data_IF_002085401008
#
_entry.id   IF_002085401008
#
_cell.length_a   1.000
_cell.length_b   1.000
_cell.length_c   1.000
_cell.angle_alpha   90.00
_cell.angle_beta   90.00
_cell.angle_gamma   90.00
#
_symmetry.space_group_name_H-M   'P 1'
#
loop_
_entity.id
_entity.type
_entity.pdbx_description
1 polymer ?
#
# COMPACT_ATOMS: atom_id res chain seq x y z
N UNK A 1 -16.53 -28.29 18.43
CA UNK A 1 -14.99 -28.68 18.38
C UNK A 1 -15.17 -27.98 17.17
N UNK A 2 -14.03 -26.88 16.57
CA UNK A 2 -13.49 -27.02 15.66
C UNK A 2 -13.64 -27.59 14.82
N UNK A 3 -14.14 -27.67 13.41
CA UNK A 3 -13.55 -28.57 12.57
C UNK A 3 -12.48 -28.39 11.51
N UNK A 4 -11.71 -29.17 11.70
CA UNK A 4 -10.13 -28.99 11.43
C UNK A 4 -10.15 -29.32 9.89
N UNK A 5 -11.24 -30.13 9.59
CA UNK A 5 -11.18 -30.40 8.10
C UNK A 5 -12.28 -29.77 7.12
N UNK A 6 -12.76 -28.19 7.72
CA UNK A 6 -13.55 -27.53 6.76
C UNK A 6 -12.14 -26.62 6.14
N UNK A 7 -12.55 -26.41 4.52
CA UNK A 7 -11.65 -25.57 4.01
C UNK A 7 -11.59 -24.12 4.93
N UNK A 8 -10.10 -24.00 4.91
CA UNK A 8 -10.11 -22.60 5.79
C UNK A 8 -10.47 -21.31 5.16
N UNK A 9 -11.09 -20.30 5.96
CA UNK A 9 -11.40 -19.26 5.08
C UNK A 9 -10.30 -18.35 4.83
N UNK A 10 -9.32 -18.36 5.02
CA UNK A 10 -8.21 -17.86 5.14
C UNK A 10 -7.20 -18.09 3.56
N UNK A 11 -7.67 -18.88 2.78
CA UNK A 11 -7.58 -19.31 1.33
C UNK A 11 -8.15 -17.79 0.62
N UNK A 12 -9.56 -17.50 1.02
CA UNK A 12 -10.23 -16.68 0.29
C UNK A 12 -10.45 -15.38 1.08
N UNK A 13 -10.40 -14.29 0.70
CA UNK A 13 -10.60 -13.06 1.58
C UNK A 13 -12.33 -12.70 0.90
N UNK A 14 -13.46 -12.77 1.67
CA UNK A 14 -14.43 -12.62 1.62
C UNK A 14 -14.89 -11.14 2.50
N UNK A 15 -15.39 -10.30 1.92
CA UNK A 15 -16.05 -9.22 2.70
C UNK A 15 -14.79 -8.12 2.85
N UNK A 16 -14.79 -7.40 3.86
CA UNK A 16 -13.40 -6.34 4.22
C UNK A 16 -12.74 -6.70 5.09
N UNK A 17 -10.86 -6.65 4.95
CA UNK A 17 -10.18 -6.72 5.79
C UNK A 17 -8.91 -6.20 6.05
N UNK A 18 -8.66 -5.60 6.97
CA UNK A 18 -7.49 -4.50 7.00
C UNK A 18 -5.68 -5.60 7.79
N UNK A 19 -5.09 -4.80 6.83
CA UNK A 19 -3.61 -5.76 7.09
C UNK A 19 -2.92 -4.09 7.37
N UNK A 20 -1.96 -4.26 8.42
CA UNK A 20 -0.91 -3.53 8.36
C UNK A 20 0.38 -4.35 8.74
N UNK A 21 1.23 -3.41 8.20
CA UNK A 21 2.31 -3.73 8.07
C UNK A 21 3.60 -2.44 7.88
N UNK A 22 4.26 -2.48 9.14
CA UNK A 22 5.32 -1.64 9.80
C UNK A 22 7.16 -2.59 9.24
N UNK A 23 7.66 -1.38 8.70
CA UNK A 23 9.04 -2.03 8.13
C UNK A 23 10.32 -0.78 8.51
N UNK A 24 10.85 -0.75 8.31
CA UNK A 24 12.09 -0.02 8.54
C UNK A 24 12.13 0.72 7.24
N UNK A 25 11.92 1.97 6.94
CA UNK A 25 11.91 2.69 6.01
C UNK A 25 13.27 2.69 5.32
N UNK A 26 13.14 1.13 4.71
CA UNK A 26 14.25 0.85 3.80
C UNK A 26 14.07 0.33 2.21
N UNK A 27 14.72 0.60 1.02
CA UNK A 27 14.41 0.31 0.08
C UNK A 27 14.77 -1.35 -0.20
N UNK A 28 15.73 -1.92 1.04
CA UNK A 28 15.59 -3.40 1.22
C UNK A 28 14.48 -4.43 1.46
N UNK A 29 13.62 -3.45 2.38
CA UNK A 29 12.24 -4.10 2.47
C UNK A 29 10.72 -3.72 1.60
N UNK A 30 11.00 -3.06 0.44
CA UNK A 30 10.03 -2.79 -0.56
C UNK A 30 9.51 -4.14 -1.00
N UNK A 31 10.03 -5.32 -0.95
CA UNK A 31 9.98 -6.64 -2.01
C UNK A 31 9.13 -7.30 -1.06
N UNK A 32 9.13 -7.02 0.26
CA UNK A 32 8.44 -7.79 1.65
C UNK A 32 6.98 -6.84 1.57
N UNK A 33 7.00 -6.12 1.42
CA UNK A 33 5.59 -5.15 1.43
C UNK A 33 4.90 -5.36 -0.01
N UNK A 34 5.61 -5.45 -1.08
CA UNK A 34 5.14 -6.22 -2.43
C UNK A 34 4.46 -7.14 -2.34
N UNK A 35 5.41 -8.06 -1.90
CA UNK A 35 4.80 -9.74 -1.73
C UNK A 35 3.41 -9.84 -0.76
N UNK A 36 3.18 -8.74 0.39
CA UNK A 36 1.85 -8.58 0.98
C UNK A 36 0.75 -8.14 0.25
N UNK A 37 0.85 -7.29 -0.94
CA UNK A 37 0.41 -6.56 -1.70
C UNK A 37 -0.27 -7.95 -3.04
N UNK A 38 0.87 -8.25 -3.22
CA UNK A 38 0.31 -9.35 -3.93
C UNK A 38 -0.42 -10.46 -3.76
N UNK A 39 -0.19 -10.89 -2.42
CA UNK A 39 -0.79 -12.19 -1.82
C UNK A 39 -2.59 -11.65 -1.14
N UNK A 40 -2.38 -10.43 -1.13
CA UNK A 40 -3.57 -10.02 -0.30
C UNK A 40 -4.92 -9.72 -2.29
N UNK A 41 -4.32 -9.37 -3.18
CA UNK A 41 -5.25 -9.23 -4.41
C UNK A 41 -5.19 -10.60 -4.54
N UNK A 42 -4.12 -11.58 -4.69
CA UNK A 42 -4.58 -13.04 -5.62
C UNK A 42 -5.83 -13.76 -4.71
N UNK A 43 -5.59 -13.15 -3.38
CA UNK A 43 -6.64 -13.36 -2.49
C UNK A 43 -8.20 -13.37 -2.80
N UNK A 44 -8.05 -11.95 -3.02
CA UNK A 44 -9.19 -10.96 -3.50
C UNK A 44 -9.47 -11.37 -4.83
N UNK A 45 -9.19 -12.17 -5.11
CA UNK A 45 -9.96 -12.83 -6.72
C UNK A 45 -9.50 -11.55 -7.58
N UNK A 46 -8.43 -10.53 -7.87
CA UNK A 46 -7.64 -9.47 -8.78
C UNK A 46 -7.75 -10.22 -10.01
N UNK A 47 -7.81 -9.89 -10.97
CA UNK A 47 -7.13 -10.50 -12.03
C UNK A 47 -5.71 -10.54 -11.88
N UNK A 48 -4.93 -10.98 -13.44
CA UNK A 48 -3.67 -10.84 -13.09
C UNK A 48 -2.91 -9.80 -13.66
N UNK A 49 -3.70 -8.63 -14.09
CA UNK A 49 -3.25 -7.36 -14.77
C UNK A 49 -3.40 -6.21 -13.60
N UNK A 50 -4.18 -6.99 -12.97
CA UNK A 50 -4.68 -5.29 -11.80
C UNK A 50 -3.96 -5.91 -10.65
N UNK A 51 -3.78 -7.41 -10.40
CA UNK A 51 -2.46 -8.16 -9.70
C UNK A 51 -1.48 -7.27 -9.70
N UNK A 52 -1.02 -7.27 -10.89
CA UNK A 52 0.55 -6.88 -11.75
C UNK A 52 0.78 -5.27 -11.66
N UNK A 53 -0.27 -4.12 -12.00
CA UNK A 53 -0.69 -2.92 -11.52
C UNK A 53 -0.39 -2.97 -10.44
N UNK A 54 -1.20 -3.17 -9.24
CA UNK A 54 -0.55 -2.91 -8.23
C UNK A 54 0.20 -3.47 -7.26
N UNK A 55 1.24 -4.40 -7.81
CA UNK A 55 2.86 -4.81 -7.18
C UNK A 55 3.73 -3.46 -7.75
N UNK A 56 3.44 -2.98 -8.79
CA UNK A 56 3.74 -1.90 -9.33
C UNK A 56 3.82 -0.27 -8.71
N UNK A 57 2.59 -0.59 -8.23
CA UNK A 57 2.54 0.69 -7.42
C UNK A 57 3.10 0.79 -6.63
N UNK A 58 2.49 -0.32 -5.58
CA UNK A 58 2.95 -0.13 -4.28
C UNK A 58 4.60 0.11 -4.31
N UNK A 59 5.56 -0.46 -5.55
CA UNK A 59 7.00 -0.47 -5.30
C UNK A 59 7.81 0.94 -5.80
N UNK A 60 6.38 2.11 -6.48
CA UNK A 60 6.71 3.30 -6.52
C UNK A 60 6.27 4.34 -5.48
N UNK A 61 5.27 3.65 -5.04
CA UNK A 61 4.76 4.55 -3.82
C UNK A 61 6.00 4.48 -2.64
N UNK A 62 6.19 3.45 -2.58
CA UNK A 62 6.92 3.28 -1.34
C UNK A 62 8.64 3.44 -1.82
N UNK A 63 8.89 3.51 -2.71
CA UNK A 63 10.65 3.91 -3.18
C UNK A 63 9.87 5.38 -2.69
N UNK A 64 9.65 5.92 -3.67
CA UNK A 64 8.75 7.44 -3.06
C UNK A 64 9.19 7.61 -2.02
N UNK A 65 8.41 7.35 -0.84
CA UNK A 65 8.31 7.76 0.51
C UNK A 65 9.94 6.92 1.41
N UNK A 66 10.52 6.43 0.68
CA UNK A 66 11.73 5.99 1.39
C UNK A 66 12.55 6.76 1.21
N UNK A 67 12.46 7.51 -0.09
CA UNK A 67 13.38 8.59 -0.68
C UNK A 67 13.42 9.99 0.68
N UNK A 68 12.10 10.02 1.33
CA UNK A 68 11.76 11.54 1.94
C UNK A 68 12.12 10.75 3.19
N UNK A 69 12.09 9.70 3.65
CA UNK A 69 12.22 9.70 5.26
C UNK A 69 12.81 9.99 6.06
N UNK A 70 12.47 10.00 7.18
CA UNK A 70 13.46 10.71 8.19
C UNK A 70 14.38 9.30 8.03
N UNK A 71 15.90 9.64 9.14
CA UNK A 71 16.39 8.10 9.58
C UNK A 71 16.18 8.01 10.63
N UNK A 72 15.67 6.57 10.16
CA UNK A 72 15.24 5.45 11.54
C UNK A 72 13.72 5.40 11.48
N UNK A 73 13.41 5.81 10.53
CA UNK A 73 11.89 5.75 10.67
C UNK A 73 11.07 4.84 10.09
N UNK A 74 9.80 4.48 10.57
CA UNK A 74 9.25 3.41 10.33
C UNK A 74 8.29 3.89 8.67
N UNK A 75 7.98 2.86 7.85
CA UNK A 75 7.63 2.61 6.89
C UNK A 75 5.95 2.12 7.26
N UNK A 76 4.93 2.70 7.30
CA UNK A 76 3.96 1.89 7.86
C UNK A 76 3.01 2.36 6.64
N UNK A 77 2.49 0.88 6.15
CA UNK A 77 1.42 0.22 4.71
C UNK A 77 0.56 -0.10 5.53
N UNK A 78 -0.81 0.14 5.08
CA UNK A 78 -2.09 -0.42 5.77
C UNK A 78 -3.18 -0.83 4.30
N UNK A 79 -3.24 -2.21 4.03
CA UNK A 79 -4.08 -2.38 3.02
C UNK A 79 -5.39 -3.03 3.52
N UNK A 80 -6.31 -2.22 3.10
CA UNK A 80 -8.05 -2.32 3.12
C UNK A 80 -8.04 -3.22 2.00
N UNK A 81 -8.44 -3.99 2.00
CA UNK A 81 -8.99 -5.43 1.10
C UNK A 81 -10.50 -5.25 0.98
N UNK A 82 -11.32 -4.74 0.32
CA UNK A 82 -12.56 -4.84 0.01
C UNK A 82 -12.85 -5.85 -1.23
N UNK A 83 -14.38 -6.58 -1.08
CA UNK A 83 -14.74 -7.66 -2.68
C UNK A 83 -13.89 -6.74 -3.67
N UNK A 84 -14.27 -5.37 -3.91
CA UNK A 84 -14.10 -4.74 -5.11
C UNK A 84 -12.50 -4.29 -5.99
N UNK A 85 -11.87 -4.33 -4.64
CA UNK A 85 -10.90 -3.71 -5.01
C UNK A 85 -9.84 -3.27 -4.06
N UNK A 86 -8.76 -3.02 -3.41
CA UNK A 86 -8.03 -2.90 -2.00
C UNK A 86 -7.55 -1.12 -1.91
N UNK A 87 -8.17 -0.44 -1.32
CA UNK A 87 -6.80 0.82 -0.65
C UNK A 87 -5.65 0.75 -0.20
N UNK A 88 -4.69 1.19 -0.36
CA UNK A 88 -2.88 1.03 0.22
C UNK A 88 -2.96 2.41 0.83
N UNK A 89 -2.40 2.74 1.72
CA UNK A 89 -2.38 4.08 2.38
C UNK A 89 -0.75 3.44 3.26
N UNK A 90 0.46 4.18 2.30
CA UNK A 90 1.65 4.38 3.11
C UNK A 90 2.19 5.33 3.54
N UNK A 91 2.85 5.89 4.56
CA UNK A 91 2.94 6.69 5.71
C UNK A 91 4.56 6.46 5.57
N UNK A 92 5.16 7.18 6.27
CA UNK A 92 6.56 7.42 6.91
C UNK A 92 6.61 8.66 7.47
N UNK A 93 7.47 8.97 8.67
CA UNK A 93 7.95 10.22 9.38
C UNK A 93 9.12 11.12 8.35
N UNK A 94 8.21 12.25 8.58
CA UNK A 94 10.08 13.13 7.50
C UNK A 94 10.41 14.07 8.39
N UNK A 95 11.45 14.39 8.24
CA UNK A 95 12.56 15.49 9.34
C UNK A 95 12.47 16.89 9.68
N UNK A 96 11.76 17.06 7.64
CA UNK A 96 11.63 18.88 7.37
C UNK A 96 10.27 19.14 7.37
N UNK A 97 9.38 20.00 7.92
CA UNK A 97 8.56 19.82 7.62
C UNK A 97 7.81 20.13 6.43
N UNK A 98 8.91 20.97 5.30
CA UNK A 98 8.08 21.14 4.32
C UNK A 98 8.41 20.01 3.26
N UNK A 99 8.92 18.76 3.75
CA UNK A 99 9.17 17.73 2.75
C UNK A 99 7.68 17.66 2.15
N UNK A 100 7.32 17.24 1.10
CA UNK A 100 5.80 16.71 0.75
C UNK A 100 6.18 15.89 -0.35
N UNK A 101 5.55 14.87 -0.57
CA UNK A 101 5.43 13.99 -1.95
C UNK A 101 5.04 14.99 -2.98
N UNK A 102 6.15 14.80 -4.08
CA UNK A 102 6.39 15.44 -5.18
C UNK A 102 4.93 15.12 -6.24
N UNK A 103 4.20 15.68 -6.94
CA UNK A 103 3.17 15.60 -7.78
C UNK A 103 3.77 15.71 -8.95
N UNK A 104 4.69 16.03 -9.41
CA UNK A 104 5.39 16.75 -10.46
C UNK A 104 6.34 15.87 -11.14
N UNK A 105 6.52 14.48 -10.86
CA UNK A 105 7.69 13.70 -11.02
C UNK A 105 7.13 12.69 -12.29
N UNK A 106 8.14 11.71 -12.90
CA UNK A 106 7.98 10.81 -13.74
C UNK A 106 7.25 9.53 -12.66
N UNK A 107 7.39 9.14 -11.72
CA UNK A 107 6.91 7.90 -10.87
C UNK A 107 5.63 8.21 -10.10
N UNK A 108 5.35 10.15 -9.78
CA UNK A 108 3.91 9.78 -9.79
C UNK A 108 3.01 9.76 -11.20
N UNK A 109 3.21 10.18 -12.02
CA UNK A 109 2.44 9.74 -13.36
C UNK A 109 2.47 8.26 -13.85
N UNK A 110 3.49 7.23 -13.16
CA UNK A 110 3.37 5.92 -13.45
C UNK A 110 2.01 5.56 -12.04
N UNK A 111 2.31 6.20 -10.92
CA UNK A 111 1.19 5.65 -9.61
C UNK A 111 -0.23 6.04 -10.55
N UNK A 112 -0.36 7.35 -11.12
CA UNK A 112 -1.90 7.59 -11.88
C UNK A 112 -1.89 6.61 -12.77
N UNK A 113 -1.18 6.10 -13.47
CA UNK A 113 -1.46 4.76 -14.49
C UNK A 113 -2.24 3.55 -14.34
N UNK A 114 -1.30 3.40 -13.21
CA UNK A 114 -1.48 2.36 -12.47
C UNK A 114 -2.48 1.64 -11.68
N UNK A 115 -2.69 2.85 -10.35
CA UNK A 115 -3.80 2.88 -10.08
C UNK A 115 -4.98 3.56 -10.13
N UNK A 116 -5.83 3.26 -10.13
CA UNK A 116 -7.38 3.79 -10.20
C UNK A 116 -7.45 5.27 -9.82
N UNK A 117 -7.19 5.20 -8.39
CA UNK A 117 -7.00 6.52 -7.84
C UNK A 117 -5.58 6.73 -6.69
N UNK A 118 -5.03 8.01 -7.11
CA UNK A 118 -4.01 8.27 -6.26
C UNK A 118 -4.42 9.36 -5.51
N UNK A 119 -3.93 10.05 -4.29
CA UNK A 119 -3.66 10.88 -3.25
C UNK A 119 -2.53 11.04 -2.52
N UNK A 120 -1.84 12.15 -2.19
CA UNK A 120 -0.61 13.39 -1.57
C UNK A 120 -1.72 12.60 -0.04
N UNK A 121 -0.35 12.35 1.12
CA UNK A 121 -1.44 12.13 2.32
C UNK A 121 -0.06 13.04 2.76
N UNK A 122 -0.97 14.01 4.24
CA UNK A 122 0.35 14.85 4.81
C UNK A 122 -0.63 15.09 6.26
N UNK A 123 0.41 14.46 7.70
CA UNK A 123 -0.31 15.44 8.67
C UNK A 123 0.88 15.82 9.45
N UNK A 124 0.42 16.97 10.29
CA UNK A 124 1.34 17.96 11.22
C UNK A 124 2.06 16.93 11.92
N UNK A 125 3.11 17.63 12.53
CA UNK A 125 3.68 16.47 13.95
C UNK A 125 2.43 17.26 15.04
N UNK A 126 2.39 16.24 15.77
CA UNK A 126 1.76 15.79 17.00
C UNK A 126 2.49 15.97 18.45
N UNK A 127 2.23 16.97 19.54
CA UNK A 127 3.15 16.78 20.27
C UNK A 127 4.27 15.68 20.50
N UNK A 128 5.31 17.33 19.78
CA UNK A 128 6.75 17.02 19.59
C UNK A 128 7.39 15.93 18.73
N UNK A 129 6.32 15.45 18.17
CA UNK A 129 6.86 14.39 17.01
C UNK A 129 6.89 15.37 15.36
N UNK A 130 7.03 14.17 14.69
CA UNK A 130 7.53 14.34 13.54
C UNK A 130 6.25 14.58 12.44
N UNK A 131 5.90 15.66 11.20
CA UNK A 131 5.15 15.31 10.26
C UNK A 131 5.10 14.16 9.60
N UNK A 132 4.34 13.52 8.86
CA UNK A 132 4.31 12.33 8.46
C UNK A 132 3.50 12.63 6.82
N UNK A 133 4.29 12.05 6.15
CA UNK A 133 3.55 12.44 4.48
C UNK A 133 3.67 10.94 4.41
N UNK A 134 2.31 10.66 3.06
CA UNK A 134 2.28 9.43 2.43
C UNK A 134 1.44 9.56 1.72
N UNK A 135 1.10 8.16 0.84
CA UNK A 135 0.25 8.33 -0.03
C UNK A 135 -0.77 7.10 -0.45
N UNK A 136 -2.28 7.71 -0.74
CA UNK A 136 -3.20 6.79 -0.91
C UNK A 136 -3.19 6.30 -2.40
N UNK A 137 -3.55 4.90 -2.25
CA UNK A 137 -3.94 4.10 -3.81
C UNK A 137 -4.71 3.75 -3.18
N UNK A 138 -6.07 3.79 -4.82
CA UNK A 138 -6.91 2.58 -4.97
C UNK A 138 -6.72 1.90 -5.95
N UNK A 139 -6.66 0.63 -6.01
CA UNK A 139 -6.96 -0.37 -7.08
C UNK A 139 -8.03 -1.19 -7.00
N UNK A 140 -8.79 -1.09 -8.08
CA UNK A 140 -10.01 -2.17 -8.75
C UNK A 140 -9.50 -3.55 -9.12
N UNK A 141 -9.99 -4.45 -8.28
CA UNK A 141 -9.89 -5.97 -9.17
C UNK A 141 -9.98 -5.99 -10.61
N UNK A 142 -10.50 -5.92 -10.80
CA UNK A 142 -10.25 -5.50 -12.67
C UNK A 142 -11.50 -6.56 -12.73
N UNK A 143 -11.70 -6.88 -14.36
CA UNK A 143 -12.91 -7.42 -14.59
C UNK A 143 -13.28 -9.20 -13.51
N UNK A 144 -14.59 -9.63 -13.05
CA UNK A 144 -15.11 -11.15 -12.44
C UNK A 144 -14.27 -11.75 -13.43
N UNK A 145 -13.48 -12.70 -12.42
CA UNK A 145 -13.38 -14.16 -13.83
C UNK A 145 -15.24 -14.36 -14.47
N UNK A 146 -15.37 -15.13 -15.37
CA UNK A 146 -16.62 -15.75 -15.54
C UNK A 146 -16.13 -17.21 -15.76
#
# INVERSE_FOLDING_TARGET
MPDLDSPHPAETLDGVSTVEVRTSASAALIPTIRAVASDLAARADFDLDAISDLRMAVDEACATLVDVAAPRSVLHCTFHVRHDGIEVRAEVEVGDPTSAVSTDTFGWRVLQTLADEVDVLARPAVDGGRPTVGIRLDKLAGDAPR
#
